data_IF_103230825378
#
_entry.id   IF_103230825378
#
_cell.length_a   1.000
_cell.length_b   1.000
_cell.length_c   1.000
_cell.angle_alpha   90.00
_cell.angle_beta   90.00
_cell.angle_gamma   90.00
#
_symmetry.space_group_name_H-M   'P 1'
#
loop_
_entity.id
_entity.type
_entity.pdbx_description
1 polymer ?
#
# COMPACT_ATOMS: atom_id res chain seq x y z
N UNK A 1 -11.83 4.65 47.00
CA UNK A 1 -11.58 3.39 45.96
C UNK A 1 -12.78 2.84 45.04
N UNK A 2 -13.89 2.61 45.75
CA UNK A 2 -15.32 2.06 44.38
C UNK A 2 -15.48 3.19 43.78
N UNK A 3 -15.29 4.30 44.16
CA UNK A 3 -15.49 5.75 42.73
C UNK A 3 -14.10 5.64 42.28
N UNK A 4 -13.16 5.28 42.65
CA UNK A 4 -12.32 5.70 41.23
C UNK A 4 -12.44 4.44 40.15
N UNK A 5 -12.67 3.11 40.81
CA UNK A 5 -12.80 1.77 39.86
C UNK A 5 -13.75 2.16 38.73
N UNK A 6 -15.26 2.72 39.35
CA UNK A 6 -16.08 2.95 38.94
C UNK A 6 -15.76 4.13 37.61
N UNK A 7 -14.61 4.85 37.79
CA UNK A 7 -14.38 6.23 37.35
C UNK A 7 -13.61 5.47 35.89
N UNK A 8 -12.63 4.76 35.90
CA UNK A 8 -11.69 4.10 35.43
C UNK A 8 -12.63 3.23 34.44
N UNK A 9 -13.53 2.42 34.29
CA UNK A 9 -14.38 1.28 33.79
C UNK A 9 -15.23 2.21 32.96
N UNK A 10 -15.72 3.69 33.51
CA UNK A 10 -16.56 4.39 32.51
C UNK A 10 -15.89 5.13 32.05
N UNK A 11 -14.71 5.36 31.88
CA UNK A 11 -13.45 6.00 31.12
C UNK A 11 -12.95 5.19 30.05
N UNK A 12 -12.93 3.77 30.78
CA UNK A 12 -12.63 2.57 29.52
C UNK A 12 -13.72 2.57 28.41
N UNK A 13 -14.96 2.33 29.17
CA UNK A 13 -15.98 1.92 27.96
C UNK A 13 -16.40 3.63 27.18
N UNK A 14 -15.81 4.87 27.74
CA UNK A 14 -15.83 5.46 26.88
C UNK A 14 -14.84 5.76 25.61
N UNK A 15 -13.94 5.39 25.86
CA UNK A 15 -12.63 5.59 24.65
C UNK A 15 -12.98 4.22 23.40
N UNK A 16 -13.20 3.02 24.16
CA UNK A 16 -14.02 1.75 23.53
C UNK A 16 -15.27 2.16 22.75
N UNK A 17 -16.44 2.74 23.30
CA UNK A 17 -17.28 3.36 22.53
C UNK A 17 -17.07 4.29 21.40
N UNK A 18 -15.82 5.60 21.25
CA UNK A 18 -15.83 6.56 20.89
C UNK A 18 -14.68 6.01 19.42
N UNK A 19 -14.61 4.29 19.36
CA UNK A 19 -13.60 4.09 18.31
C UNK A 19 -14.66 3.13 17.39
N UNK A 20 -16.10 3.10 17.67
CA UNK A 20 -16.98 2.55 16.69
C UNK A 20 -17.26 3.88 15.98
N UNK A 21 -16.23 4.68 15.19
CA UNK A 21 -17.38 5.30 14.25
C UNK A 21 -18.35 4.61 13.27
N UNK A 22 -18.96 5.21 13.29
CA UNK A 22 -20.01 4.08 12.68
C UNK A 22 -20.19 4.09 11.33
N UNK A 23 -19.46 3.17 10.62
CA UNK A 23 -19.42 3.18 8.70
C UNK A 23 -20.68 3.13 8.74
N UNK A 24 -21.38 3.91 7.91
CA UNK A 24 -22.46 3.99 7.33
C UNK A 24 -22.29 2.59 6.10
N UNK A 25 -22.69 1.71 5.69
CA UNK A 25 -23.24 0.88 4.30
C UNK A 25 -24.57 1.74 4.17
N UNK A 26 -24.22 2.69 3.26
CA UNK A 26 -25.65 3.06 2.51
C UNK A 26 -25.70 2.49 0.99
N UNK A 27 -26.85 1.69 0.90
CA UNK A 27 -27.02 1.39 -0.97
C UNK A 27 -26.02 2.40 -1.93
N UNK A 28 -25.84 1.91 -3.00
CA UNK A 28 -24.91 2.57 -4.08
C UNK A 28 -26.06 3.44 -4.88
N UNK A 29 -25.54 4.65 -4.91
CA UNK A 29 -26.38 6.04 -5.54
C UNK A 29 -25.89 6.22 -6.77
N UNK A 30 -26.80 6.35 -8.05
CA UNK A 30 -26.60 6.55 -9.13
C UNK A 30 -27.10 8.05 -8.84
N UNK A 31 -25.84 8.96 -9.81
CA UNK A 31 -25.84 10.58 -10.01
C UNK A 31 -26.00 10.61 -11.18
N UNK A 32 -27.30 10.79 -12.10
CA UNK A 32 -26.76 11.23 -13.51
C UNK A 32 -26.37 12.23 -13.90
N UNK A 33 -26.22 13.41 -12.74
CA UNK A 33 -26.67 14.76 -13.28
C UNK A 33 -24.66 15.30 -12.98
N UNK A 34 -24.03 14.33 -12.49
CA UNK A 34 -22.34 14.39 -12.23
C UNK A 34 -21.21 14.77 -13.32
N UNK A 35 -20.88 15.87 -13.17
CA UNK A 35 -19.88 16.61 -14.31
C UNK A 35 -20.44 16.40 -15.51
N UNK A 36 -21.73 17.14 -15.85
CA UNK A 36 -21.92 17.79 -17.16
C UNK A 36 -22.56 16.42 -17.30
N UNK A 37 -23.65 15.33 -16.45
CA UNK A 37 -24.45 14.53 -17.25
C UNK A 37 -23.58 12.70 -17.74
N UNK A 38 -22.18 13.36 -16.92
CA UNK A 38 -21.20 11.78 -17.61
C UNK A 38 -21.70 10.73 -16.59
N UNK A 39 -22.58 11.09 -15.20
CA UNK A 39 -23.01 9.77 -14.41
C UNK A 39 -21.60 9.69 -13.20
N UNK A 40 -22.31 9.41 -12.35
CA UNK A 40 -21.39 8.67 -10.79
C UNK A 40 -22.57 7.74 -10.36
N UNK A 41 -21.26 6.94 -9.70
CA UNK A 41 -21.63 5.61 -9.03
C UNK A 41 -20.78 5.93 -7.43
N UNK A 42 -21.73 6.58 -6.52
CA UNK A 42 -21.01 6.22 -5.18
C UNK A 42 -21.48 4.68 -4.87
N UNK A 43 -20.38 4.18 -4.51
CA UNK A 43 -21.12 2.58 -4.33
C UNK A 43 -21.25 2.77 -2.35
N UNK A 44 -20.83 3.61 -1.82
CA UNK A 44 -21.11 4.19 -0.57
C UNK A 44 -20.50 2.95 0.43
N UNK A 45 -18.98 2.16 -0.07
CA UNK A 45 -18.40 1.12 0.50
C UNK A 45 -19.13 -0.14 0.52
N UNK A 46 -20.50 -0.28 -0.46
CA UNK A 46 -21.02 -1.34 -0.56
C UNK A 46 -20.20 -1.83 -1.95
N UNK A 47 -19.76 -3.56 -2.08
CA UNK A 47 -18.78 -4.08 -3.12
C UNK A 47 -19.64 -4.47 -4.60
N UNK A 48 -19.32 -3.68 -5.63
CA UNK A 48 -19.95 -3.46 -6.57
C UNK A 48 -19.07 -4.12 -8.00
N UNK A 49 -19.88 -4.72 -9.00
CA UNK A 49 -19.14 -5.73 -10.03
C UNK A 49 -19.38 -4.68 -11.53
N UNK A 50 -18.64 -4.34 -12.30
CA UNK A 50 -18.69 -3.94 -13.82
C UNK A 50 -18.67 -5.02 -14.29
N UNK A 51 -20.07 -4.91 -15.74
CA UNK A 51 -20.00 -6.17 -16.45
C UNK A 51 -20.60 -5.55 -17.89
N UNK A 52 -20.28 -6.07 -18.89
CA UNK A 52 -21.03 -5.90 -20.00
C UNK A 52 -22.16 -6.69 -20.21
N UNK A 53 -23.12 -6.22 -20.29
CA UNK A 53 -24.28 -6.93 -20.48
C UNK A 53 -25.22 -6.36 -21.70
N UNK A 54 -25.59 -7.38 -22.77
CA UNK A 54 -26.07 -7.16 -24.28
C UNK A 54 -25.68 -5.91 -24.85
N UNK A 55 -24.47 -5.60 -24.83
CA UNK A 55 -23.84 -3.92 -24.91
C UNK A 55 -23.66 -3.01 -24.65
N UNK A 56 -24.17 -3.44 -23.25
CA UNK A 56 -24.67 -2.23 -21.87
C UNK A 56 -23.48 -2.48 -21.28
N UNK A 57 -22.72 -1.24 -20.62
CA UNK A 57 -22.39 -1.17 -19.43
C UNK A 57 -22.97 -1.15 -17.99
N UNK A 58 -23.41 -2.30 -17.18
CA UNK A 58 -24.20 -2.64 -16.18
C UNK A 58 -23.17 -2.78 -15.05
N UNK A 59 -23.55 -2.03 -13.72
CA UNK A 59 -22.80 -2.28 -12.33
C UNK A 59 -23.71 -2.81 -11.46
N UNK A 60 -23.56 -3.24 -11.34
CA UNK A 60 -24.20 -4.74 -10.40
C UNK A 60 -23.64 -4.59 -8.57
N UNK A 61 -24.56 -4.74 -7.47
CA UNK A 61 -24.64 -5.09 -6.29
C UNK A 61 -25.35 -5.81 -5.59
N UNK A 62 -24.91 -6.09 -4.57
CA UNK A 62 -25.94 -7.26 -3.62
C UNK A 62 -27.67 -6.42 -3.49
N UNK A 63 -28.82 -6.94 -3.84
CA UNK A 63 -29.95 -6.73 -4.19
C UNK A 63 -30.07 -5.41 -5.16
N UNK A 64 -29.16 -4.78 -6.47
CA UNK A 64 -29.44 -4.10 -7.27
C UNK A 64 -28.49 -4.20 -8.64
N UNK A 65 -28.96 -3.00 -9.91
CA UNK A 65 -27.97 -2.76 -10.73
C UNK A 65 -28.69 -1.86 -10.87
N UNK A 66 -27.70 -1.28 -12.17
CA UNK A 66 -27.89 -0.27 -13.15
C UNK A 66 -27.30 -0.25 -14.35
N UNK A 67 -27.65 -0.03 -15.18
CA UNK A 67 -27.17 0.47 -16.37
C UNK A 67 -26.87 1.33 -16.36
N UNK A 68 -25.48 2.27 -17.30
CA UNK A 68 -24.76 2.89 -16.99
C UNK A 68 -23.99 3.67 -18.47
N UNK A 69 -24.31 4.68 -18.54
CA UNK A 69 -23.26 5.37 -19.44
C UNK A 69 -21.82 4.99 -19.90
N UNK A 70 -20.72 4.70 -20.42
CA UNK A 70 -19.68 4.74 -21.11
C UNK A 70 -18.55 5.81 -20.30
N UNK A 71 -19.41 7.06 -19.95
CA UNK A 71 -18.44 7.99 -19.57
C UNK A 71 -18.91 8.05 -17.68
N UNK A 72 -19.35 7.00 -17.13
CA UNK A 72 -19.51 6.93 -15.75
C UNK A 72 -18.58 6.76 -15.13
N UNK A 73 -18.55 7.35 -13.80
CA UNK A 73 -17.38 7.72 -12.83
C UNK A 73 -18.16 6.46 -12.14
N UNK A 74 -17.00 5.96 -11.34
CA UNK A 74 -17.48 4.90 -10.25
C UNK A 74 -16.73 4.97 -8.96
N UNK A 75 -16.85 5.42 -7.53
CA UNK A 75 -16.53 6.08 -6.65
C UNK A 75 -17.07 4.77 -5.45
N UNK A 76 -15.65 3.93 -5.13
CA UNK A 76 -15.81 2.94 -4.34
C UNK A 76 -16.56 3.45 -2.51
N UNK A 77 -16.27 4.64 -2.47
CA UNK A 77 -16.92 5.31 -1.42
C UNK A 77 -18.15 6.48 -2.02
N UNK A 78 -18.08 7.84 -1.12
CA UNK A 78 -19.32 8.32 -1.00
C UNK A 78 -18.92 10.18 -1.60
N UNK A 79 -20.33 10.85 -1.62
CA UNK A 79 -19.47 11.98 -2.04
C UNK A 79 -19.75 12.14 -0.75
N UNK A 80 -18.54 12.33 0.02
CA UNK A 80 -18.75 12.65 1.80
C UNK A 80 -18.13 11.39 2.45
N UNK A 81 -18.39 11.53 3.76
CA UNK A 81 -19.06 9.99 4.59
C UNK A 81 -17.72 9.37 4.82
N UNK A 82 -17.82 8.48 5.93
CA UNK A 82 -17.10 7.42 6.27
C UNK A 82 -17.06 5.94 6.10
N UNK A 83 -16.85 5.27 5.02
CA UNK A 83 -16.57 3.99 5.06
C UNK A 83 -15.49 3.15 5.81
N UNK A 84 -15.57 1.69 6.11
CA UNK A 84 -14.45 0.77 6.33
C UNK A 84 -13.90 -0.09 5.30
N UNK A 85 -14.51 0.33 3.98
CA UNK A 85 -14.13 -1.03 2.98
C UNK A 85 -14.95 -0.42 1.65
N UNK A 86 -14.50 -0.34 0.66
CA UNK A 86 -15.02 -0.20 -0.52
C UNK A 86 -13.65 -1.59 -1.36
N UNK A 87 -15.01 -1.96 -2.60
CA UNK A 87 -14.65 -3.00 -3.47
C UNK A 87 -15.55 -2.87 -5.21
N UNK A 88 -14.55 -2.70 -5.59
CA UNK A 88 -14.84 -2.44 -7.24
C UNK A 88 -14.02 -3.78 -8.21
N UNK A 89 -14.82 -4.63 -8.91
CA UNK A 89 -14.44 -5.75 -9.75
C UNK A 89 -14.67 -5.26 -11.11
N UNK A 90 -14.30 -4.70 -12.39
CA UNK A 90 -14.61 -4.78 -12.99
C UNK A 90 -13.92 -5.72 -14.43
N UNK A 91 -15.35 -6.42 -15.15
CA UNK A 91 -14.98 -8.11 -15.62
C UNK A 91 -14.87 -7.52 -16.89
N UNK A 92 -15.93 -6.72 -17.26
CA UNK A 92 -15.99 -6.12 -18.95
C UNK A 92 -16.32 -4.59 -18.89
N UNK A 93 -16.84 -4.20 -20.09
CA UNK A 93 -17.64 -3.08 -20.84
C UNK A 93 -16.83 -1.86 -20.71
N UNK A 94 -17.50 -0.83 -20.49
CA UNK A 94 -16.50 0.75 -20.63
C UNK A 94 -17.33 1.83 -19.88
N UNK A 95 -15.72 2.02 -18.72
CA UNK A 95 -16.40 3.36 -17.52
C UNK A 95 -15.26 4.56 -17.61
N UNK A 96 -15.83 5.70 -17.58
CA UNK A 96 -14.84 6.61 -17.61
C UNK A 96 -13.56 6.47 -16.50
N UNK A 97 -13.69 6.45 -14.72
CA UNK A 97 -13.11 6.33 -14.08
C UNK A 97 -13.38 5.07 -13.00
N UNK A 98 -12.83 4.32 -12.61
CA UNK A 98 -12.73 3.63 -11.48
C UNK A 98 -12.01 4.41 -10.13
N UNK A 99 -12.44 4.72 -8.98
CA UNK A 99 -11.62 5.53 -7.97
C UNK A 99 -12.13 4.67 -6.75
N UNK A 100 -11.59 4.15 -6.32
CA UNK A 100 -11.26 3.06 -4.75
C UNK A 100 -11.84 3.92 -3.91
N UNK A 101 -11.97 5.39 -3.46
CA UNK A 101 -12.15 6.23 -2.21
C UNK A 101 -13.36 6.79 -2.45
N UNK A 102 -13.81 7.82 -1.86
CA UNK A 102 -14.92 8.88 -2.66
C UNK A 102 -14.35 10.05 -2.96
N UNK A 103 -15.20 11.16 -3.09
CA UNK A 103 -15.33 12.22 -3.71
C UNK A 103 -15.16 13.61 -2.37
N UNK A 104 -14.88 14.36 -2.01
CA UNK A 104 -14.85 15.89 -1.45
C UNK A 104 -14.95 17.05 -1.90
N UNK A 105 -15.75 17.92 -1.93
CA UNK A 105 -15.82 18.99 -2.79
C UNK A 105 -15.20 20.08 -1.98
N UNK A 106 -14.95 19.73 -0.77
CA UNK A 106 -14.94 20.57 0.87
C UNK A 106 -14.28 19.96 2.12
N UNK A 107 -13.60 20.74 2.60
CA UNK A 107 -13.37 20.42 3.94
C UNK A 107 -14.52 19.76 4.64
N UNK A 108 -15.51 20.06 4.93
CA UNK A 108 -16.32 19.90 5.55
C UNK A 108 -17.69 18.51 4.89
N UNK A 109 -17.11 18.31 3.51
CA UNK A 109 -17.65 17.25 2.79
C UNK A 109 -16.46 16.15 2.52
N UNK A 110 -15.58 15.81 3.22
CA UNK A 110 -14.34 15.16 3.32
C UNK A 110 -15.07 13.46 3.49
N UNK A 111 -14.60 13.12 2.48
CA UNK A 111 -14.78 11.03 2.31
C UNK A 111 -13.26 10.72 3.06
N UNK A 112 -13.76 9.69 4.00
CA UNK A 112 -12.84 8.60 4.51
C UNK A 112 -13.23 7.39 3.99
N UNK A 113 -11.97 6.51 3.52
CA UNK A 113 -12.30 4.66 3.24
C UNK A 113 -11.10 4.68 3.72
N UNK A 114 -11.16 3.25 4.97
CA UNK A 114 -10.16 2.53 5.34
C UNK A 114 -9.55 1.79 4.16
N UNK A 115 -10.05 1.22 3.77
CA UNK A 115 -9.31 -0.22 2.66
C UNK A 115 -10.57 0.18 1.26
N UNK A 116 -9.43 0.08 0.36
CA UNK A 116 -10.47 0.24 -0.69
C UNK A 116 -9.55 -0.78 -1.97
N UNK A 117 -10.49 -1.34 -2.82
CA UNK A 117 -10.12 -2.55 -3.57
C UNK A 117 -10.40 -2.34 -5.24
N UNK A 118 -9.62 -2.47 -5.99
CA UNK A 118 -10.00 -2.78 -7.26
C UNK A 118 -9.27 -3.54 -8.14
N UNK A 119 -10.54 -4.42 -8.61
CA UNK A 119 -9.66 -5.38 -9.34
C UNK A 119 -10.20 -4.89 -10.95
N UNK A 120 -9.49 -5.37 -11.85
CA UNK A 120 -9.76 -5.24 -12.82
C UNK A 120 -9.41 -6.42 -14.33
N UNK A 121 -10.20 -7.50 -14.12
CA UNK A 121 -9.76 -8.41 -15.16
C UNK A 121 -9.98 -8.38 -16.44
N UNK A 122 -11.16 -7.34 -16.94
CA UNK A 122 -10.74 -6.89 -18.23
C UNK A 122 -11.61 -5.80 -18.54
N UNK A 123 -12.21 -5.18 -19.90
CA UNK A 123 -12.71 -3.80 -20.24
C UNK A 123 -11.72 -2.61 -20.50
N UNK A 124 -12.42 -1.53 -20.94
CA UNK A 124 -12.06 -0.25 -20.94
C UNK A 124 -12.56 0.88 -19.57
N UNK A 125 -11.38 1.18 -19.35
CA UNK A 125 -11.16 2.99 -18.55
C UNK A 125 -10.65 3.87 -19.69
N UNK A 126 -11.18 4.94 -19.91
CA UNK A 126 -11.17 6.19 -21.18
C UNK A 126 -10.40 7.01 -20.15
N UNK A 127 -10.51 6.92 -18.77
CA UNK A 127 -9.37 8.64 -18.23
C UNK A 127 -8.54 7.44 -17.51
N UNK A 128 -9.01 7.19 -16.30
CA UNK A 128 -8.70 6.96 -14.88
C UNK A 128 -8.77 5.61 -13.94
N UNK A 129 -8.12 4.90 -13.47
CA UNK A 129 -8.07 3.92 -12.27
C UNK A 129 -6.84 4.80 -11.33
N UNK A 130 -7.82 5.12 -10.31
CA UNK A 130 -7.93 5.72 -8.62
C UNK A 130 -7.40 4.89 -7.42
N UNK A 131 -6.87 4.76 -6.99
CA UNK A 131 -6.30 3.71 -5.66
C UNK A 131 -7.05 4.57 -4.38
N UNK A 132 -6.87 5.98 -4.41
CA UNK A 132 -7.36 6.67 -3.12
C UNK A 132 -8.60 7.78 -3.86
N UNK A 133 -9.00 8.47 -3.32
CA UNK A 133 -10.57 9.16 -3.40
C UNK A 133 -9.73 10.94 -4.77
N UNK A 134 -10.92 11.32 -4.67
CA UNK A 134 -10.77 13.01 -5.48
C UNK A 134 -10.83 13.71 -4.41
N UNK A 135 -10.05 14.76 -5.05
CA UNK A 135 -9.93 16.36 -3.79
C UNK A 135 -10.13 16.15 -2.02
N UNK A 136 -10.69 16.61 -1.50
CA UNK A 136 -11.16 15.86 -0.56
C UNK A 136 -11.27 15.06 0.64
N UNK A 137 -10.48 13.88 -0.35
CA UNK A 137 -10.85 12.57 0.47
C UNK A 137 -9.64 11.75 0.86
N UNK A 138 -9.82 10.79 1.89
CA UNK A 138 -9.10 10.06 2.52
C UNK A 138 -8.99 8.77 2.44
N UNK A 139 -7.67 8.14 2.40
CA UNK A 139 -7.55 6.64 2.14
C UNK A 139 -6.98 6.16 2.99
N UNK A 140 -6.90 5.27 3.77
CA UNK A 140 -5.57 4.56 4.42
C UNK A 140 -4.62 3.92 3.86
N UNK A 141 -5.75 2.64 3.63
CA UNK A 141 -4.75 1.68 2.48
C UNK A 141 -5.88 1.20 1.06
N UNK A 142 -4.96 1.74 0.27
CA UNK A 142 -5.42 1.59 -1.47
C UNK A 142 -4.83 0.20 -1.96
N UNK A 143 -5.55 -0.21 -2.56
CA UNK A 143 -5.37 -1.87 -3.20
C UNK A 143 -5.68 -1.40 -4.78
N UNK A 144 -4.87 -1.69 -5.56
CA UNK A 144 -5.06 -1.47 -7.37
C UNK A 144 -4.58 -3.13 -7.88
N UNK A 145 -4.82 -4.20 -8.31
CA UNK A 145 -4.76 -5.52 -8.96
C UNK A 145 -4.96 -5.00 -10.21
N UNK A 146 -4.62 -5.38 -11.78
CA UNK A 146 -5.00 -5.18 -13.11
C UNK A 146 -4.76 -6.44 -13.58
N UNK A 147 -5.20 -6.83 -13.84
CA UNK A 147 -4.95 -8.31 -14.46
C UNK A 147 -5.36 -8.39 -16.32
N UNK A 148 -5.95 -7.29 -16.59
CA UNK A 148 -5.93 -7.23 -18.37
C UNK A 148 -7.13 -5.71 -18.64
N UNK A 149 -7.84 -6.13 -19.73
CA UNK A 149 -8.21 -4.53 -20.13
C UNK A 149 -7.58 -3.50 -20.54
N UNK A 150 -7.82 -2.16 -20.97
CA UNK A 150 -7.55 -1.04 -21.53
C UNK A 150 -7.28 -0.09 -20.10
N UNK A 151 -6.42 0.98 -20.30
CA UNK A 151 -6.44 1.77 -18.61
C UNK A 151 -5.91 3.01 -19.75
N UNK A 152 -6.55 4.49 -19.71
CA UNK A 152 -5.80 5.19 -20.27
C UNK A 152 -4.63 5.74 -19.47
N UNK A 153 -5.01 6.09 -18.06
CA UNK A 153 -4.06 6.56 -16.78
C UNK A 153 -4.31 5.25 -15.36
N UNK A 154 -3.41 5.63 -14.70
CA UNK A 154 -3.36 4.63 -13.56
C UNK A 154 -2.66 5.40 -12.47
N UNK A 155 -3.49 5.43 -10.75
CA UNK A 155 -2.56 5.90 -10.24
C UNK A 155 -2.70 4.99 -9.10
N UNK A 156 -1.67 4.86 -7.77
CA UNK A 156 -1.91 4.26 -6.71
C UNK A 156 -2.85 5.06 -5.35
N UNK A 157 -2.50 6.21 -5.62
CA UNK A 157 -2.73 7.51 -4.34
C UNK A 157 -3.73 8.17 -5.09
N UNK A 158 -4.47 9.32 -4.41
CA UNK A 158 -5.18 10.31 -4.77
C UNK A 158 -5.19 11.45 -5.75
N UNK A 159 -5.93 12.17 -6.22
CA UNK A 159 -5.97 12.95 -7.18
C UNK A 159 -6.80 13.99 -6.22
N UNK A 160 -5.34 15.26 -6.70
CA UNK A 160 -6.07 16.47 -6.64
C UNK A 160 -5.71 17.76 -7.41
N UNK A 161 -6.43 16.88 -8.12
CA UNK A 161 -5.74 17.84 -9.76
C UNK A 161 -7.22 18.74 -9.96
N UNK A 162 -7.53 20.00 -10.05
CA UNK A 162 -8.28 20.88 -10.65
C UNK A 162 -8.48 22.10 -9.63
N UNK A 163 -8.99 23.26 -10.53
CA UNK A 163 -9.28 24.42 -9.25
C UNK A 163 -10.32 24.19 -8.93
N UNK A 164 -10.56 23.82 -7.40
CA UNK A 164 -11.51 23.92 -7.24
C UNK A 164 -11.46 25.35 -6.32
N UNK A 165 -12.12 26.66 -6.21
CA UNK A 165 -12.15 27.44 -6.77
C UNK A 165 -11.12 28.60 -6.72
N UNK A 166 -10.67 28.69 -7.94
CA UNK A 166 -9.22 29.04 -8.39
C UNK A 166 -8.39 29.25 -7.54
N UNK A 167 -7.32 28.28 -6.60
CA UNK A 167 -6.21 27.78 -6.31
C UNK A 167 -5.69 27.20 -7.41
N UNK A 168 -4.44 27.85 -7.79
CA UNK A 168 -3.48 27.17 -8.65
C UNK A 168 -2.63 26.54 -7.66
N UNK A 169 -2.81 24.87 -7.50
CA UNK A 169 -2.26 24.00 -6.42
C UNK A 169 -0.90 23.58 -7.19
N UNK A 170 0.08 24.08 -6.77
CA UNK A 170 1.19 23.68 -6.54
C UNK A 170 2.34 23.25 -5.50
N UNK A 171 3.21 22.35 -5.74
CA UNK A 171 3.89 21.69 -4.74
C UNK A 171 3.55 22.36 -3.67
N UNK A 172 3.19 21.87 -2.41
CA UNK A 172 3.42 22.57 -1.24
C UNK A 172 4.84 21.66 -0.43
N UNK A 173 4.54 22.24 0.77
CA UNK A 173 5.73 21.67 1.86
C UNK A 173 5.23 20.19 2.22
N UNK A 174 6.07 19.23 2.68
CA UNK A 174 5.37 17.81 2.63
C UNK A 174 4.42 18.04 3.96
N UNK A 175 4.41 19.19 4.80
CA UNK A 175 3.28 19.47 6.13
C UNK A 175 2.34 19.89 5.16
N UNK A 176 2.39 20.73 4.38
CA UNK A 176 1.42 21.18 3.47
C UNK A 176 0.55 19.47 3.14
N UNK A 177 1.67 18.73 2.19
CA UNK A 177 0.60 17.36 1.55
C UNK A 177 0.54 16.64 2.95
N UNK A 178 0.87 16.60 3.77
CA UNK A 178 0.71 15.81 5.33
C UNK A 178 -0.81 16.38 5.65
N UNK A 179 -1.09 17.79 5.53
CA UNK A 179 -2.56 17.96 6.53
C UNK A 179 -3.31 17.90 5.29
N UNK A 180 -3.01 18.07 3.77
CA UNK A 180 -3.81 17.91 3.05
C UNK A 180 -5.05 16.78 3.23
N UNK A 181 -6.31 16.77 2.66
CA UNK A 181 -7.26 15.72 3.57
C UNK A 181 -7.40 15.48 2.27
N UNK A 182 -6.89 15.29 0.89
CA UNK A 182 -6.37 14.01 0.10
C UNK A 182 -5.35 13.34 0.12
N UNK A 183 -5.44 11.98 0.52
CA UNK A 183 -4.35 11.47 0.72
C UNK A 183 -5.06 9.92 0.92
N UNK A 184 -3.14 9.14 0.72
CA UNK A 184 -3.18 7.85 0.62
C UNK A 184 -2.38 7.51 1.79
N UNK A 185 -2.86 6.46 2.54
CA UNK A 185 -1.15 6.31 3.88
C UNK A 185 -0.53 4.97 3.24
N UNK A 186 -1.30 3.66 2.82
CA UNK A 186 -0.50 3.04 1.64
C UNK A 186 -0.82 2.73 0.33
N UNK A 187 -0.68 2.94 -0.26
CA UNK A 187 -0.97 2.52 -1.82
C UNK A 187 -0.04 1.40 -2.54
N UNK A 188 -0.96 0.30 -2.89
CA UNK A 188 -0.83 -1.04 -3.21
C UNK A 188 -0.71 -1.25 -4.76
N UNK A 189 -0.09 -0.96 -5.24
CA UNK A 189 -0.66 -1.52 -7.45
C UNK A 189 0.08 -2.97 -7.85
N UNK A 190 -0.60 -3.44 -8.57
CA UNK A 190 -0.10 -4.54 -8.78
C UNK A 190 -0.51 -4.88 -10.44
N UNK A 191 0.44 -4.92 -11.84
CA UNK A 191 -0.13 -5.09 -12.90
C UNK A 191 0.28 -6.27 -13.17
N UNK A 192 -0.89 -7.38 -13.30
CA UNK A 192 -0.61 -8.61 -13.70
C UNK A 192 -0.54 -8.61 -15.76
N UNK A 193 -1.23 -7.66 -16.41
CA UNK A 193 -1.24 -7.53 -17.85
C UNK A 193 -1.98 -6.22 -18.21
N UNK A 194 -2.71 -6.50 -19.07
CA UNK A 194 -3.41 -5.20 -20.09
C UNK A 194 -2.62 -4.18 -20.43
N UNK A 195 -3.62 -2.91 -20.88
CA UNK A 195 -2.87 -2.45 -21.64
C UNK A 195 -2.68 -0.99 -20.82
N UNK A 196 -1.49 -0.25 -20.38
CA UNK A 196 -1.74 1.47 -19.87
C UNK A 196 -0.84 2.03 -20.73
N UNK A 197 -2.25 3.28 -21.36
CA UNK A 197 -1.69 4.11 -22.45
C UNK A 197 -0.83 5.43 -22.22
N UNK A 198 -0.80 5.74 -21.22
CA UNK A 198 -0.51 7.03 -20.57
C UNK A 198 0.54 6.98 -19.88
N UNK A 199 0.01 6.87 -18.47
CA UNK A 199 0.55 7.28 -16.78
C UNK A 199 0.26 6.05 -16.00
N UNK A 200 1.15 5.85 -14.99
CA UNK A 200 1.30 5.19 -14.26
C UNK A 200 1.98 5.49 -13.28
N UNK A 201 1.19 5.66 -11.90
CA UNK A 201 1.68 6.56 -10.70
C UNK A 201 1.56 5.95 -9.38
N UNK A 202 2.66 5.14 -8.91
CA UNK A 202 2.34 4.32 -7.95
C UNK A 202 1.92 5.64 -6.77
N UNK A 203 2.25 6.94 -6.64
CA UNK A 203 1.67 7.78 -6.10
C UNK A 203 0.25 8.11 -6.18
N UNK A 204 0.56 9.39 -6.00
CA UNK A 204 -0.83 10.18 -6.25
C UNK A 204 -0.64 11.78 -7.33
N UNK A 205 -1.70 12.36 -7.62
CA UNK A 205 -2.02 13.35 -8.42
C UNK A 205 -1.92 14.75 -7.83
N UNK A 206 -1.14 16.00 -8.07
CA UNK A 206 -1.19 17.16 -7.45
C UNK A 206 -0.96 17.05 -6.09
N UNK A 207 -2.05 18.17 -5.01
CA UNK A 207 -1.33 18.32 -3.86
C UNK A 207 -1.90 16.88 -2.95
N UNK A 208 -1.77 16.06 -3.48
CA UNK A 208 -2.01 14.31 -2.87
C UNK A 208 -1.05 14.30 -2.24
N UNK A 209 -0.97 13.74 -1.14
CA UNK A 209 0.08 12.98 0.10
C UNK A 209 -0.12 11.52 -0.20
N UNK A 210 1.15 10.50 -0.58
CA UNK A 210 0.98 9.25 -0.76
C UNK A 210 2.11 8.90 0.65
N UNK A 211 1.80 7.98 1.41
CA UNK A 211 2.57 8.04 2.74
C UNK A 211 3.69 7.19 1.94
N UNK A 212 3.28 5.53 1.80
CA UNK A 212 4.18 3.96 1.02
C UNK A 212 3.28 4.43 -0.29
N UNK A 213 4.19 3.90 -1.25
CA UNK A 213 3.54 3.41 -2.59
C UNK A 213 4.37 2.16 -2.95
N UNK A 214 3.57 1.10 -3.21
CA UNK A 214 4.46 -0.07 -3.79
C UNK A 214 3.68 -0.28 -4.87
N UNK A 215 4.33 -0.45 -5.91
CA UNK A 215 4.18 -0.57 -7.30
C UNK A 215 4.89 -2.09 -8.07
N UNK A 216 4.03 -3.18 -8.23
CA UNK A 216 4.10 -4.20 -8.87
C UNK A 216 4.15 -4.61 -10.15
N UNK A 217 5.19 -4.66 -11.39
CA UNK A 217 4.40 -4.58 -12.19
C UNK A 217 5.47 -6.34 -13.29
N UNK A 218 3.96 -6.97 -13.12
CA UNK A 218 4.70 -8.58 -13.38
C UNK A 218 4.32 -8.86 -14.96
N UNK A 219 3.34 -7.82 -15.78
CA UNK A 219 3.46 -8.19 -17.25
C UNK A 219 2.73 -6.82 -17.27
N UNK A 220 2.53 -6.63 -19.15
CA UNK A 220 1.34 -5.58 -19.46
C UNK A 220 2.31 -4.77 -20.57
N UNK A 221 1.13 -4.20 -21.61
CA UNK A 221 1.65 -2.96 -22.17
C UNK A 221 1.54 -1.77 -21.78
N UNK A 222 2.97 -1.15 -21.61
CA UNK A 222 2.93 0.02 -20.75
C UNK A 222 4.00 0.63 -22.03
N UNK A 223 4.21 0.58 -23.04
CA UNK A 223 4.82 0.55 -24.24
C UNK A 223 4.98 1.91 -24.84
N UNK A 224 3.93 3.06 -24.45
CA UNK A 224 3.32 4.15 -24.72
C UNK A 224 3.16 5.01 -23.45
N UNK A 225 3.25 4.35 -22.30
CA UNK A 225 2.99 5.10 -20.92
C UNK A 225 4.31 5.41 -19.92
N UNK A 226 3.84 6.82 -19.20
CA UNK A 226 5.18 6.95 -18.18
C UNK A 226 4.79 6.28 -17.24
N UNK A 227 6.03 5.61 -16.26
CA UNK A 227 5.61 4.99 -15.06
C UNK A 227 6.50 5.75 -14.09
N UNK A 228 6.23 5.96 -13.53
CA UNK A 228 6.91 6.93 -12.18
C UNK A 228 6.45 6.02 -10.73
N UNK A 229 7.62 5.85 -10.24
CA UNK A 229 7.46 4.82 -8.68
C UNK A 229 6.31 6.13 -8.16
N UNK A 230 6.58 7.58 -7.59
CA UNK A 230 5.92 8.25 -7.23
C UNK A 230 4.66 8.71 -7.55
N UNK A 231 4.25 10.18 -7.34
CA UNK A 231 3.00 10.74 -7.95
C UNK A 231 3.88 11.85 -9.19
N UNK A 232 2.76 12.20 -9.15
CA UNK A 232 3.08 13.51 -10.37
C UNK A 232 2.38 14.71 -9.36
N UNK A 233 3.02 15.99 -9.09
CA UNK A 233 3.37 17.44 -8.35
C UNK A 233 2.29 16.94 -7.03
N UNK A 234 2.67 15.77 -6.53
CA UNK A 234 2.54 15.33 -5.51
C UNK A 234 3.74 15.09 -4.27
N UNK A 235 3.50 14.68 -3.05
CA UNK A 235 4.39 14.08 -2.32
C UNK A 235 3.97 12.56 -1.62
N UNK A 236 4.97 11.97 -2.27
CA UNK A 236 5.17 10.47 -1.75
C UNK A 236 6.48 10.62 -0.78
N UNK A 237 5.82 9.44 0.39
CA UNK A 237 7.33 9.24 1.23
C UNK A 237 7.91 8.08 0.38
N UNK A 238 7.58 6.90 1.20
CA UNK A 238 9.01 5.40 0.09
C UNK A 238 8.22 5.01 -1.16
N UNK A 239 8.84 4.52 -2.38
CA UNK A 239 8.43 4.12 -3.04
C UNK A 239 9.12 2.57 -3.05
N UNK A 240 8.53 1.25 -3.55
CA UNK A 240 8.98 0.39 -3.61
C UNK A 240 8.44 0.13 -4.95
N UNK A 241 9.34 -0.51 -5.94
CA UNK A 241 8.81 -0.53 -7.10
C UNK A 241 9.23 -1.83 -7.63
N UNK A 242 8.71 -3.47 -8.17
CA UNK A 242 9.39 -4.19 -8.62
C UNK A 242 8.79 -4.66 -10.21
N UNK A 243 9.68 -4.63 -10.95
CA UNK A 243 9.46 -5.10 -12.34
C UNK A 243 10.10 -6.29 -12.94
N UNK A 244 8.74 -6.95 -12.95
CA UNK A 244 9.33 -8.31 -13.32
C UNK A 244 9.22 -9.24 -14.45
N UNK A 245 8.24 -7.86 -15.39
CA UNK A 245 8.18 -7.90 -16.64
C UNK A 245 7.47 -6.76 -17.25
N UNK A 246 6.56 -7.30 -18.62
CA UNK A 246 6.02 -6.01 -19.66
C UNK A 246 6.96 -5.43 -20.14
N UNK A 247 6.75 -4.23 -20.76
CA UNK A 247 7.04 -3.46 -21.61
C UNK A 247 6.35 -2.01 -21.52
N UNK A 248 7.51 -1.19 -20.92
CA UNK A 248 7.77 0.39 -20.50
C UNK A 248 8.18 1.42 -21.56
N UNK A 249 7.55 2.20 -22.04
CA UNK A 249 8.35 3.39 -22.83
C UNK A 249 9.38 4.14 -21.71
N UNK A 250 8.79 4.69 -20.56
CA UNK A 250 9.45 5.25 -19.91
C UNK A 250 9.29 5.06 -18.88
N UNK A 251 9.97 4.60 -17.51
CA UNK A 251 10.29 4.67 -16.20
C UNK A 251 11.19 5.71 -15.62
N UNK A 252 10.75 6.29 -14.37
CA UNK A 252 10.76 7.06 -13.51
C UNK A 252 10.90 7.30 -12.62
N UNK A 253 11.74 7.33 -10.99
CA UNK A 253 12.25 7.49 -9.88
C UNK A 253 10.44 8.69 -9.20
N UNK A 254 10.84 9.82 -9.90
CA UNK A 254 10.06 10.99 -9.52
C UNK A 254 9.66 11.72 -10.89
N UNK A 255 8.65 12.16 -10.81
CA UNK A 255 8.06 13.51 -12.36
C UNK A 255 8.13 14.78 -11.52
N UNK A 256 6.96 15.45 -10.88
CA UNK A 256 7.50 16.70 -10.47
C UNK A 256 6.87 16.78 -9.11
N UNK A 257 6.89 15.78 -8.52
CA UNK A 257 6.83 16.03 -6.97
C UNK A 257 8.34 15.82 -6.69
N UNK A 258 7.20 15.55 -5.04
CA UNK A 258 8.55 15.31 -4.37
C UNK A 258 8.48 13.63 -3.65
N UNK A 259 9.59 12.75 -3.77
CA UNK A 259 9.91 11.51 -3.33
C UNK A 259 10.89 11.50 -2.23
N UNK A 260 10.59 10.56 -0.50
CA UNK A 260 11.82 10.82 0.15
C UNK A 260 12.57 9.77 -0.42
N UNK A 261 11.79 8.69 -0.47
CA UNK A 261 12.65 7.39 -0.82
C UNK A 261 12.30 6.62 -2.08
N UNK A 262 13.15 6.24 -2.88
CA UNK A 262 12.54 4.83 -3.86
C UNK A 262 13.65 3.77 -3.97
N UNK A 263 12.78 2.21 -3.37
CA UNK A 263 13.87 1.30 -4.11
C UNK A 263 13.20 0.54 -5.21
N UNK A 264 14.24 0.56 -6.00
CA UNK A 264 14.25 -0.01 -7.41
C UNK A 264 14.36 -1.01 -7.96
N UNK A 265 13.61 -2.16 -8.13
CA UNK A 265 14.46 -3.90 -8.67
C UNK A 265 13.80 -4.00 -9.84
N UNK A 266 14.20 -3.99 -10.58
CA UNK A 266 13.98 -4.56 -12.08
C UNK A 266 15.02 -6.04 -11.90
N UNK A 267 13.62 -6.67 -12.29
CA UNK A 267 13.77 -8.50 -12.46
C UNK A 267 14.32 -8.72 -14.16
N UNK A 268 12.96 -8.25 -14.61
CA UNK A 268 12.70 -8.59 -15.85
C UNK A 268 11.69 -7.42 -16.77
N UNK A 269 11.87 -7.56 -18.29
CA UNK A 269 10.81 -6.94 -19.01
C UNK A 269 11.73 -6.14 -20.05
N UNK A 270 10.92 -4.91 -20.36
CA UNK A 270 11.37 -4.14 -21.47
C UNK A 270 11.64 -2.63 -21.25
N UNK A 271 12.55 -2.12 -21.02
CA UNK A 271 12.05 -0.26 -20.90
C UNK A 271 12.96 0.21 -21.57
N UNK A 272 12.52 0.97 -22.69
CA UNK A 272 13.03 2.05 -22.92
C UNK A 272 13.75 3.06 -22.93
N UNK A 273 13.24 3.65 -21.65
CA UNK A 273 14.10 4.64 -21.15
C UNK A 273 13.51 4.54 -19.67
N UNK A 274 15.20 4.33 -19.26
CA UNK A 274 15.36 4.24 -17.70
C UNK A 274 15.70 5.05 -16.86
N UNK A 275 15.20 5.89 -16.64
CA UNK A 275 15.60 7.39 -15.30
C UNK A 275 15.68 6.75 -14.23
N UNK A 276 16.79 6.98 -13.22
CA UNK A 276 17.05 6.12 -12.17
C UNK A 276 16.20 7.91 -11.55
N UNK A 277 16.27 9.04 -11.45
CA UNK A 277 16.12 9.88 -10.69
C UNK A 277 14.30 10.41 -11.69
N UNK A 278 14.50 11.09 -12.33
CA UNK A 278 13.20 11.70 -12.77
C UNK A 278 14.03 12.55 -14.21
N UNK A 279 13.17 12.52 -15.16
CA UNK A 279 13.16 13.26 -16.38
C UNK A 279 12.34 14.48 -16.57
N UNK A 280 13.01 15.49 -16.43
CA UNK A 280 12.31 17.08 -16.29
C UNK A 280 12.48 17.57 -18.18
N UNK A 281 11.39 18.05 -18.78
CA UNK A 281 11.73 18.22 -20.08
C UNK A 281 11.76 19.57 -19.54
N UNK A 282 10.93 20.26 -18.54
CA UNK A 282 10.89 21.41 -18.46
C UNK A 282 11.67 22.10 -17.22
N UNK A 283 12.70 22.97 -17.26
CA UNK A 283 13.58 23.20 -16.27
C UNK A 283 12.59 23.86 -15.24
N UNK A 284 11.80 24.45 -15.76
CA UNK A 284 10.83 25.58 -14.17
C UNK A 284 10.69 24.60 -13.32
N UNK A 285 10.49 23.63 -13.22
CA UNK A 285 9.46 22.47 -12.14
C UNK A 285 10.34 20.80 -12.53
N UNK A 286 11.27 21.04 -11.88
CA UNK A 286 11.87 19.54 -11.15
C UNK A 286 11.53 18.84 -10.20
N UNK A 287 11.45 17.67 -10.25
CA UNK A 287 10.78 16.59 -9.17
C UNK A 287 12.03 16.41 -8.13
N UNK A 288 11.69 16.52 -7.33
CA UNK A 288 13.00 16.20 -6.01
C UNK A 288 12.63 14.36 -5.38
N UNK A 289 13.52 14.04 -5.87
CA UNK A 289 13.89 12.85 -4.77
C UNK A 289 15.14 12.58 -4.02
N UNK A 290 14.82 12.45 -2.25
CA UNK A 290 15.53 12.76 -1.41
C UNK A 290 17.05 11.20 -1.79
N UNK A 291 16.47 9.98 -1.92
CA UNK A 291 17.50 8.89 -2.27
C UNK A 291 16.56 7.85 -3.29
N UNK A 292 17.76 7.69 -4.04
CA UNK A 292 16.57 6.38 -4.54
C UNK A 292 18.08 4.98 -4.68
N UNK A 293 17.53 4.15 -4.76
CA UNK A 293 18.23 2.43 -4.48
C UNK A 293 17.72 1.81 -6.38
N UNK A 294 18.58 1.78 -7.03
CA UNK A 294 18.17 1.10 -7.98
C UNK A 294 19.24 -0.35 -8.12
N UNK A 295 18.25 -1.87 -8.37
CA UNK A 295 18.84 -2.68 -8.40
C UNK A 295 18.70 -3.30 -9.96
N UNK A 296 19.36 -3.49 -10.76
CA UNK A 296 19.29 -3.92 -12.31
C UNK A 296 19.32 -5.69 -12.04
N UNK A 297 18.91 -6.74 -12.13
CA UNK A 297 19.24 -8.12 -12.00
C UNK A 297 18.66 -8.52 -13.87
N UNK A 298 17.48 -7.96 -14.15
CA UNK A 298 17.96 -8.73 -15.52
C UNK A 298 16.78 -8.02 -16.11
N UNK A 299 16.33 -8.12 -17.84
CA UNK A 299 15.90 -7.81 -18.64
C UNK A 299 16.69 -6.55 -19.71
N UNK A 300 15.84 -5.52 -20.55
CA UNK A 300 16.22 -5.05 -21.50
C UNK A 300 16.13 -3.66 -21.39
N UNK A 301 16.92 -2.67 -21.54
CA UNK A 301 16.91 -0.95 -21.31
C UNK A 301 17.27 -0.42 -22.33
N UNK A 302 16.74 0.23 -22.98
CA UNK A 302 17.00 0.82 -24.03
C UNK A 302 17.77 2.06 -24.45
N UNK A 303 17.65 2.92 -22.53
CA UNK A 303 18.89 4.15 -22.33
C UNK A 303 18.39 4.53 -21.13
N UNK A 304 19.80 4.36 -20.27
CA UNK A 304 19.75 4.64 -18.81
C UNK A 304 20.44 5.66 -18.33
N UNK A 305 19.68 6.36 -17.52
CA UNK A 305 19.98 7.97 -17.49
C UNK A 305 20.02 8.09 -15.12
N UNK A 306 20.69 8.77 -14.80
CA UNK A 306 20.96 9.19 -13.69
C UNK A 306 19.46 10.36 -13.53
N UNK A 307 19.46 10.83 -14.50
CA UNK A 307 18.16 11.86 -14.67
C UNK A 307 18.78 13.31 -14.17
N UNK A 308 17.11 14.32 -14.24
CA UNK A 308 17.74 15.59 -14.19
C UNK A 308 17.09 16.22 -12.80
N UNK A 309 16.31 15.63 -11.94
CA UNK A 309 15.93 15.35 -10.61
C UNK A 309 17.25 15.95 -9.87
N UNK A 310 17.01 16.94 -8.68
CA UNK A 310 17.25 17.07 -7.75
C UNK A 310 17.85 16.31 -6.16
N UNK A 311 18.35 14.96 -6.62
CA UNK A 311 18.06 13.73 -5.90
C UNK A 311 19.66 13.77 -5.01
N UNK A 312 19.73 13.59 -3.38
CA UNK A 312 21.06 13.41 -2.52
C UNK A 312 21.78 12.45 -2.81
N UNK A 313 21.01 10.85 -3.09
CA UNK A 313 22.09 10.12 -3.62
C UNK A 313 21.38 9.07 -4.56
N UNK A 314 22.02 9.01 -5.71
CA UNK A 314 21.42 8.03 -6.36
C UNK A 314 22.48 6.63 -6.44
N UNK A 315 22.35 5.95 -6.10
CA UNK A 315 22.52 4.87 -6.67
C UNK A 315 22.24 3.21 -7.57
N UNK A 316 22.99 2.79 -8.65
CA UNK A 316 22.38 1.99 -9.18
C UNK A 316 23.49 0.58 -9.14
N UNK A 317 22.87 -0.95 -8.70
CA UNK A 317 23.47 -1.32 -7.97
C UNK A 317 23.37 -2.61 -9.59
N UNK A 318 24.87 -2.66 -10.33
CA UNK A 318 25.09 -3.58 -11.56
C UNK A 318 26.33 -3.73 -11.47
N UNK A 319 27.18 -4.94 -11.45
CA UNK A 319 28.64 -5.33 -11.81
C UNK A 319 29.24 -4.00 -12.34
N UNK A 320 28.84 -3.65 -13.78
CA UNK A 320 29.53 -2.97 -14.75
C UNK A 320 29.12 -1.28 -14.17
N UNK A 321 28.19 -0.67 -13.53
CA UNK A 321 27.66 0.20 -12.88
C UNK A 321 27.87 0.67 -11.27
N UNK A 322 28.88 1.28 -10.91
CA UNK A 322 29.14 1.93 -9.67
C UNK A 322 28.97 3.31 -9.88
N UNK A 323 27.75 3.88 -9.96
CA UNK A 323 27.48 5.29 -10.22
C UNK A 323 27.24 5.92 -9.00
N UNK A 324 27.74 6.48 -8.01
CA UNK A 324 27.67 7.61 -7.74
C UNK A 324 27.43 8.80 -8.01
N UNK A 325 26.92 9.27 -8.68
CA UNK A 325 26.98 10.71 -9.34
C UNK A 325 25.92 11.22 -9.99
N UNK A 326 25.44 12.45 -9.93
CA UNK A 326 24.42 13.16 -10.80
C UNK A 326 24.75 13.11 -12.19
N UNK A 327 25.86 12.86 -13.14
CA UNK A 327 26.22 12.33 -14.34
C UNK A 327 25.56 11.92 -14.73
N UNK A 328 24.87 11.91 -16.40
CA UNK A 328 24.08 11.09 -16.66
C UNK A 328 24.58 9.94 -17.49
N UNK A 329 24.53 8.38 -17.00
CA UNK A 329 25.17 7.76 -17.41
C UNK A 329 23.58 6.96 -18.68
N UNK A 330 24.05 6.55 -19.59
CA UNK A 330 23.64 6.05 -21.04
C UNK A 330 24.02 4.85 -20.67
N UNK A 331 23.39 3.83 -21.13
CA UNK A 331 23.58 2.31 -21.79
C UNK A 331 22.12 2.33 -22.41
N UNK A 332 22.76 1.89 -24.00
CA UNK A 332 21.47 1.74 -25.47
C UNK A 332 21.99 0.60 -25.45
N UNK A 333 20.69 -0.36 -25.56
CA UNK A 333 20.70 -2.01 -26.04
C UNK A 333 21.35 -3.07 -25.25
N UNK A 334 21.54 -2.36 -24.25
CA UNK A 334 22.06 -3.91 -23.62
C UNK A 334 20.93 -4.31 -22.95
N UNK A 335 21.33 -5.96 -22.89
CA UNK A 335 20.53 -6.88 -22.52
C UNK A 335 21.32 -7.07 -20.33
N UNK A 336 20.45 -7.02 -19.78
CA UNK A 336 20.81 -7.12 -18.34
C UNK A 336 20.89 -8.79 -18.10
N UNK A 337 21.93 -9.39 -18.25
CA UNK A 337 21.42 -10.78 -17.43
C UNK A 337 21.48 -10.84 -16.08
N UNK A 338 20.84 -11.89 -15.41
CA UNK A 338 21.37 -12.48 -14.26
C UNK A 338 22.34 -11.97 -13.37
N UNK A 339 22.60 -10.66 -12.94
CA UNK A 339 24.27 -10.68 -12.97
C UNK A 339 25.03 -10.87 -11.59
N UNK A 340 26.01 -11.36 -12.00
CA UNK A 340 27.41 -11.35 -10.49
C UNK A 340 27.15 -10.71 -9.90
N UNK A 341 26.00 -9.85 -9.03
CA UNK A 341 26.45 -8.85 -7.88
C UNK A 341 26.47 -9.41 -6.85
N UNK A 342 27.48 -10.04 -6.49
CA UNK A 342 27.57 -10.92 -5.20
C UNK A 342 27.46 -9.68 -4.21
N UNK A 343 26.49 -9.72 -3.69
CA UNK A 343 26.04 -8.67 -2.83
C UNK A 343 25.68 -9.90 -1.40
N UNK A 344 27.24 -9.45 -0.51
CA UNK A 344 26.97 -10.28 0.91
C UNK A 344 26.46 -9.47 1.70
N UNK A 345 25.53 -10.15 2.77
CA UNK A 345 24.44 -9.70 3.51
C UNK A 345 25.23 -10.30 5.25
N UNK A 346 25.30 -9.37 5.66
CA UNK A 346 25.10 -9.47 7.36
C UNK A 346 24.20 -9.15 7.99
N UNK A 347 23.38 -10.13 9.19
CA UNK A 347 21.87 -9.41 9.48
C UNK A 347 22.42 -9.91 11.00
N UNK A 348 21.65 -9.38 11.58
CA UNK A 348 21.40 -9.97 13.10
C UNK A 348 19.79 -9.63 13.85
N UNK A 349 19.34 -10.62 14.35
CA UNK A 349 18.17 -10.65 14.89
C UNK A 349 17.82 -9.88 16.08
N UNK A 350 16.82 -8.87 16.46
CA UNK A 350 17.15 -8.51 17.44
C UNK A 350 16.79 -9.53 19.07
N UNK A 351 15.51 -10.45 19.10
CA UNK A 351 15.69 -11.39 19.48
C UNK A 351 15.56 -12.55 19.14
N UNK A 352 16.45 -13.43 19.28
CA UNK A 352 17.48 -14.58 19.35
C UNK A 352 16.29 -15.87 19.86
N UNK A 353 15.38 -15.50 20.88
CA UNK A 353 14.58 -16.08 21.62
C UNK A 353 13.40 -15.48 21.69
N UNK A 354 12.37 -16.20 21.14
CA UNK A 354 10.69 -15.80 21.11
C UNK A 354 9.98 -16.53 22.29
N UNK A 355 9.46 -15.72 23.04
CA UNK A 355 8.16 -16.42 23.43
C UNK A 355 7.20 -16.53 23.36
N UNK A 356 6.09 -17.03 22.54
CA UNK A 356 4.57 -16.49 22.24
C UNK A 356 3.58 -17.15 23.04
N UNK A 357 2.11 -16.59 23.28
CA UNK A 357 1.65 -17.95 23.71
C UNK A 357 0.42 -18.33 22.40
N UNK A 358 0.00 -19.11 22.64
CA UNK A 358 -0.64 -20.20 21.47
C UNK A 358 -1.70 -18.81 21.01
N UNK A 359 -1.78 -18.74 19.51
CA UNK A 359 -2.55 -17.74 18.74
C UNK A 359 -2.11 -16.25 18.62
N UNK A 360 -1.05 -16.37 19.72
CA UNK A 360 -0.52 -14.95 19.33
C UNK A 360 0.96 -14.46 18.10
N UNK A 361 0.78 -14.09 18.17
CA UNK A 361 1.98 -13.55 16.76
C UNK A 361 3.23 -12.22 16.72
N UNK A 362 4.28 -12.43 16.85
CA UNK A 362 5.27 -11.66 16.59
C UNK A 362 5.94 -11.19 15.60
N UNK A 363 6.61 -10.55 15.25
CA UNK A 363 7.10 -10.27 13.75
C UNK A 363 8.89 -10.07 14.10
N UNK A 364 9.26 -10.96 13.54
CA UNK A 364 11.26 -11.05 13.60
C UNK A 364 11.81 -9.81 13.56
N UNK A 365 12.25 -9.25 14.14
CA UNK A 365 13.02 -7.61 13.76
C UNK A 365 14.55 -8.25 13.11
N UNK A 366 14.48 -7.76 12.21
CA UNK A 366 15.81 -7.87 11.58
C UNK A 366 16.32 -7.01 10.97
N UNK A 367 17.56 -7.20 11.71
CA UNK A 367 18.45 -5.61 11.05
C UNK A 367 19.61 -5.98 10.29
N UNK A 368 19.40 -5.91 9.02
CA UNK A 368 20.26 -6.22 7.84
C UNK A 368 20.83 -5.90 7.01
N UNK A 369 22.40 -5.72 7.09
CA UNK A 369 23.58 -4.92 6.42
C UNK A 369 23.83 -5.40 5.44
N UNK A 370 24.34 -5.13 4.05
CA UNK A 370 24.64 -5.46 2.96
C UNK A 370 26.42 -4.81 2.75
N UNK A 371 26.78 -5.92 2.40
CA UNK A 371 28.28 -5.82 2.06
C UNK A 371 28.19 -5.68 0.69
N UNK A 372 28.91 -4.62 0.07
CA UNK A 372 29.35 -3.14 0.60
C UNK A 372 28.26 -2.47 1.14
N UNK A 373 28.39 -1.64 2.00
CA UNK A 373 27.61 -0.62 3.11
C UNK A 373 26.85 -0.01 1.98
N UNK A 374 25.67 0.20 2.47
CA UNK A 374 24.65 1.02 1.65
C UNK A 374 23.83 0.74 0.51
N UNK A 375 23.44 -0.63 0.15
CA UNK A 375 22.80 -1.32 -0.45
C UNK A 375 21.70 -1.67 0.32
N UNK A 376 20.97 -1.02 0.90
CA UNK A 376 19.41 -1.18 1.33
C UNK A 376 18.59 -1.59 -0.19
N UNK A 377 18.37 -2.94 -0.20
CA UNK A 377 17.72 -3.43 -1.48
C UNK A 377 16.43 -3.86 -0.73
N UNK A 378 15.50 -3.89 -1.75
CA UNK A 378 13.99 -5.24 -1.61
C UNK A 378 14.37 -6.69 -1.02
N UNK A 379 14.26 -6.59 -0.15
CA UNK A 379 15.37 -8.44 0.66
C UNK A 379 14.48 -8.86 0.75
N UNK A 380 13.06 -8.75 0.23
CA UNK A 380 11.88 -9.75 0.08
C UNK A 380 12.39 -11.27 -0.46
N UNK A 381 12.77 -11.31 -1.61
CA UNK A 381 13.31 -12.42 -2.62
C UNK A 381 14.80 -12.87 -1.57
N UNK A 382 15.79 -12.51 -1.13
CA UNK A 382 16.52 -12.78 -0.44
C UNK A 382 16.43 -13.03 1.06
N UNK A 383 15.15 -13.03 1.74
CA UNK A 383 14.78 -13.47 3.11
C UNK A 383 14.45 -14.70 2.85
N UNK A 384 14.54 -15.71 3.46
CA UNK A 384 13.14 -17.10 3.77
C UNK A 384 13.37 -17.35 5.22
N UNK A 385 12.04 -17.38 5.86
CA UNK A 385 11.96 -18.23 6.61
C UNK A 385 11.24 -19.91 6.89
N UNK A 386 12.18 -20.42 7.89
CA UNK A 386 11.68 -22.06 8.06
C UNK A 386 11.12 -22.41 9.26
N UNK A 387 10.27 -22.76 9.74
CA UNK A 387 9.88 -23.41 10.99
C UNK A 387 10.26 -25.01 11.01
N UNK A 388 11.19 -25.64 11.76
CA UNK A 388 11.63 -26.77 12.24
C UNK A 388 10.58 -27.68 12.44
N UNK A 389 9.44 -27.42 13.48
CA UNK A 389 8.09 -28.05 13.42
C UNK A 389 6.52 -26.98 13.87
N UNK A 390 6.28 -26.91 12.56
CA UNK A 390 5.02 -26.16 12.18
C UNK A 390 3.82 -26.36 13.29
N UNK A 391 3.24 -27.38 14.02
CA UNK A 391 2.56 -27.57 15.10
C UNK A 391 3.23 -27.49 16.33
N UNK A 392 4.27 -26.53 16.23
CA UNK A 392 4.67 -25.79 17.46
C UNK A 392 4.10 -24.30 17.20
N UNK A 393 4.65 -23.78 16.00
CA UNK A 393 4.54 -22.52 15.36
C UNK A 393 5.09 -22.07 14.01
N UNK A 394 4.20 -21.04 13.54
CA UNK A 394 4.30 -20.88 12.04
C UNK A 394 5.03 -19.66 11.86
N UNK A 395 5.92 -19.68 10.98
CA UNK A 395 6.34 -18.40 10.48
C UNK A 395 5.61 -17.90 8.92
N UNK A 396 5.52 -17.02 8.71
CA UNK A 396 5.07 -16.51 7.21
C UNK A 396 6.24 -15.70 6.19
N UNK A 397 5.90 -15.14 4.87
CA UNK A 397 7.02 -14.86 4.08
C UNK A 397 7.54 -13.37 4.81
N UNK A 398 6.46 -12.69 5.70
CA UNK A 398 7.25 -11.43 6.30
C UNK A 398 7.94 -11.17 8.19
N UNK A 399 7.76 -12.44 7.64
CA UNK A 399 9.08 -12.70 9.15
C UNK A 399 7.84 -12.94 10.73
N UNK A 400 6.40 -13.30 10.36
CA UNK A 400 5.44 -13.38 11.15
C UNK A 400 5.47 -14.77 11.51
N UNK A 401 6.09 -15.11 13.05
CA UNK A 401 6.18 -15.55 13.95
C UNK A 401 4.46 -16.26 14.74
N UNK A 402 3.47 -17.64 14.76
CA UNK A 402 2.55 -17.48 15.29
C UNK A 402 2.27 -18.40 16.32
N UNK A 403 2.38 -18.40 17.30
CA UNK A 403 1.91 -19.74 18.12
C UNK A 403 0.92 -20.63 17.97
N UNK A 404 1.07 -21.71 17.91
CA UNK A 404 -0.03 -22.81 17.07
C UNK A 404 -0.16 -23.94 18.20
N UNK A 405 1.02 -24.65 19.10
CA UNK A 405 0.83 -25.43 20.59
C UNK A 405 1.39 -25.07 21.36
N UNK A 406 2.04 -26.05 22.93
CA UNK A 406 2.69 -25.03 23.41
C UNK A 406 3.86 -26.51 23.13
N UNK A 407 4.95 -25.67 23.60
CA UNK A 407 6.35 -26.26 22.77
C UNK A 407 7.55 -25.72 22.55
N UNK A 408 8.32 -26.10 22.10
CA UNK A 408 9.32 -25.14 22.03
C UNK A 408 9.96 -25.91 20.40
N UNK A 409 10.12 -24.61 19.58
CA UNK A 409 10.86 -25.03 18.03
C UNK A 409 11.95 -23.89 17.53
N UNK A 410 12.28 -23.94 16.77
CA UNK A 410 13.27 -23.31 15.70
C UNK A 410 12.89 -23.18 14.70
N UNK A 411 13.22 -21.42 14.22
CA UNK A 411 12.68 -20.52 12.69
C UNK A 411 14.39 -20.31 12.93
N UNK A 412 14.89 -21.09 11.49
CA UNK A 412 15.21 -20.80 10.62
C UNK A 412 15.00 -19.51 9.96
N UNK A 413 16.18 -18.44 10.11
CA UNK A 413 16.60 -17.20 9.16
C UNK A 413 17.48 -17.10 8.22
N UNK A 414 16.85 -16.77 6.91
CA UNK A 414 17.84 -17.00 5.86
C UNK A 414 17.82 -15.77 5.19
N UNK A 415 19.47 -15.05 5.43
CA UNK A 415 19.26 -14.03 4.17
C UNK A 415 20.53 -13.80 3.47
N UNK A 416 20.46 -14.04 2.08
CA UNK A 416 21.59 -14.50 1.05
C UNK A 416 21.77 -15.80 1.40
N UNK A 417 23.30 -15.88 1.75
CA UNK A 417 23.61 -17.31 2.13
C UNK A 417 23.70 -17.25 3.13
N UNK A 418 23.56 -16.61 4.49
CA UNK A 418 23.75 -16.70 5.61
C UNK A 418 22.43 -16.65 6.80
N UNK A 419 22.19 -17.45 7.23
CA UNK A 419 22.00 -18.32 8.31
C UNK A 419 21.59 -18.02 9.68
N UNK A 420 20.71 -17.67 10.23
CA UNK A 420 20.64 -17.69 11.70
C UNK A 420 19.15 -18.43 12.22
N UNK A 421 19.41 -18.31 13.50
CA UNK A 421 18.26 -19.56 14.19
C UNK A 421 17.39 -18.55 15.31
N UNK A 422 16.55 -18.18 15.75
CA UNK A 422 15.13 -18.67 16.75
C UNK A 422 14.74 -19.11 17.31
N UNK A 423 14.91 -19.43 18.74
CA UNK A 423 14.47 -20.43 19.54
C UNK A 423 13.16 -20.01 20.06
N UNK A 424 12.01 -20.65 19.54
CA UNK A 424 10.65 -20.20 19.96
C UNK A 424 9.87 -21.20 21.29
N UNK A 425 9.63 -20.67 21.92
CA UNK A 425 8.82 -21.42 23.33
C UNK A 425 7.26 -20.82 23.27
N UNK A 426 6.35 -21.89 22.65
CA UNK A 426 5.09 -21.33 22.99
C UNK A 426 4.82 -21.61 24.12
N UNK A 427 4.01 -20.69 25.14
CA UNK A 427 3.01 -21.09 26.36
C UNK A 427 1.81 -21.11 26.05
N UNK A 428 0.98 -22.19 27.10
CA UNK A 428 -0.43 -22.05 27.22
C UNK A 428 -0.94 -21.11 27.56
N UNK A 429 -1.66 -20.55 27.72
CA UNK A 429 -2.53 -19.58 28.59
C UNK A 429 -3.31 -20.18 29.84
N UNK A 430 -3.90 -21.27 29.33
CA UNK A 430 -5.20 -22.15 30.34
C UNK A 430 -4.18 -22.44 31.61
N UNK A 431 -2.94 -22.42 32.18
CA UNK A 431 -2.76 -22.31 33.98
C UNK A 431 -2.63 -20.67 34.11
N UNK A 432 -2.21 -19.87 33.27
CA UNK A 432 -2.44 -18.58 34.05
C UNK A 432 -3.59 -18.21 34.12
N UNK A 433 -4.74 -18.35 33.01
CA UNK A 433 -5.91 -18.12 33.52
C UNK A 433 -6.52 -18.40 34.94
N UNK A 434 -6.19 -20.24 35.01
CA UNK A 434 -6.51 -20.95 36.43
C UNK A 434 -6.10 -20.34 37.63
N UNK A 435 -4.85 -20.12 37.49
CA UNK A 435 -4.23 -19.28 38.54
C UNK A 435 -4.69 -18.07 38.46
N UNK A 436 -4.95 -17.21 38.02
CA UNK A 436 -5.70 -15.60 38.17
C UNK A 436 -6.99 -15.67 38.51
N UNK A 437 -8.27 -16.96 38.04
CA UNK A 437 -9.03 -17.27 38.75
C UNK A 437 -9.01 -17.31 39.80
N UNK A 438 -7.99 -18.70 40.71
CA UNK A 438 -7.52 -19.08 41.87
C UNK A 438 -7.49 -17.94 42.77
N UNK A 439 -6.30 -17.15 42.28
CA UNK A 439 -6.13 -15.49 43.09
C UNK A 439 -7.15 -14.88 43.43
N UNK A 440 -8.19 -14.75 42.03
CA UNK A 440 -9.41 -13.78 42.41
C UNK A 440 -10.35 -14.67 43.44
N UNK A 441 -10.60 -15.71 43.17
CA UNK A 441 -11.55 -16.39 44.00
C UNK A 441 -10.74 -16.60 45.73
N UNK A 442 -9.54 -17.08 45.82
CA UNK A 442 -8.94 -16.74 47.03
C UNK A 442 -9.03 -15.19 47.61
N UNK A 443 -8.95 -14.03 46.82
CA UNK A 443 -9.00 -12.62 47.13
C UNK A 443 -10.53 -12.41 47.82
N UNK A 444 -11.26 -12.85 46.76
CA UNK A 444 -12.98 -12.84 47.52
C UNK A 444 -13.47 -13.80 48.41
N UNK A 445 -12.71 -14.76 48.63
CA UNK A 445 -12.70 -15.49 50.18
C UNK A 445 -12.37 -14.69 51.18
N UNK A 446 -11.14 -14.09 50.57
CA UNK A 446 -10.73 -13.73 52.47
C UNK A 446 -10.97 -12.05 52.78
N UNK A 447 -11.97 -11.66 51.22
CA UNK A 447 -12.29 -10.07 51.61
C UNK A 447 -13.85 -10.73 52.65
N UNK A 448 -14.86 -11.97 52.05
CA UNK A 448 -15.50 -12.33 53.38
C UNK A 448 -14.89 -12.68 54.34
N UNK A 449 -13.54 -13.17 54.99
CA UNK A 449 -13.18 -13.29 56.25
C UNK A 449 -12.99 -12.13 57.04
N UNK A 450 -12.50 -11.30 55.68
CA UNK A 450 -12.08 -10.28 56.88
C UNK A 450 -13.59 -9.34 56.84
N UNK A 451 -13.83 -8.97 55.91
CA UNK A 451 -15.55 -8.09 55.99
C UNK A 451 -16.32 -8.59 56.78
N UNK A 452 -16.87 -9.67 56.95
CA UNK A 452 -17.96 -10.39 58.14
C UNK A 452 -19.24 -10.17 57.35
N UNK A 453 -19.31 -10.25 56.16
CA UNK A 453 -20.64 -10.30 55.74
C UNK A 453 -21.34 -11.51 55.73
N UNK A 454 -22.16 -11.28 57.26
CA UNK A 454 -22.80 -12.38 56.94
C UNK A 454 -24.46 -12.53 56.25
N UNK A 455 -24.41 -12.99 55.62
CA UNK A 455 -25.57 -13.21 54.73
C UNK A 455 -26.66 -14.17 55.28
N UNK A 456 -27.88 -13.85 55.96
CA UNK A 456 -28.67 -14.55 56.61
C UNK A 456 -29.47 -15.63 55.70
N UNK A 457 -29.37 -16.57 55.48
CA UNK A 457 -30.19 -17.72 54.88
C UNK A 457 -31.38 -17.42 55.24
N UNK A 458 -32.37 -16.65 54.58
CA UNK A 458 -34.15 -16.88 54.91
C UNK A 458 -34.68 -18.15 53.63
#
# INVERSE_FOLDING_TARGET
MKKLIILFTLIFCFEILNFTGSYASSLPIYDETYNNNQGAIYANGTSITVSEENGQTVVSWDGGSQVVPNTVSIFGGGNGGNFASSSITMNSGTVQNLIGGGIGFTEDTSAFVYNTKIVMNDGNVTNAIVGGGYFYATVDTSNIEVNGGNIFSMQGGAIATGKISGVNYSVGTKDDAINSKCRVTTANTIVNGGTIQSLLFGGGQGYSYTGTANLTINDGDMSKAYVTAGGSNGYTGNCTVKINGGSIYLYQSVNRGTVESAQVKLNSGSIDKFYVGGETEDSTVTGKIDTVNTNLIGGNIGSLNAGTSNSSVISINNDNFKVISTDEVKITNETIEDSKIKIDYDFDISDDNLVLFINKSKKLDLNIKTIPENYEGIFDDVISYNCQNSDIARVNDYGVVTGISKGNTIIEVKVGNKMKTVNVEVKDFGLLIIAGIAMLILYVVILFLIFGVYVPIW
#
